data_IF_647778474883
#
_entry.id   IF_647778474883
#
_cell.length_a   1.000
_cell.length_b   1.000
_cell.length_c   1.000
_cell.angle_alpha   90.00
_cell.angle_beta   90.00
_cell.angle_gamma   90.00
#
_symmetry.space_group_name_H-M   'P 1'
#
loop_
_entity.id
_entity.type
_entity.pdbx_description
1 polymer ?
#
# COMPACT_ATOMS: atom_id res chain seq x y z
N UNK A 1 31.25 31.56 4.63
CA UNK A 1 30.88 30.91 6.05
C UNK A 1 29.13 31.31 5.55
N UNK A 2 29.11 30.00 4.68
CA UNK A 2 27.25 30.32 4.94
C UNK A 2 26.78 29.82 5.56
N UNK A 3 25.29 30.25 6.33
CA UNK A 3 24.38 30.03 7.22
C UNK A 3 24.24 28.43 7.58
N UNK A 4 24.00 28.04 8.59
CA UNK A 4 24.16 26.64 9.05
C UNK A 4 22.29 26.92 9.44
N UNK A 5 21.43 27.28 8.48
CA UNK A 5 19.98 26.82 8.79
C UNK A 5 19.07 26.50 7.39
N UNK A 6 19.12 25.39 7.49
CA UNK A 6 17.91 24.72 7.03
C UNK A 6 18.36 23.41 6.82
N UNK A 7 18.77 21.85 7.71
CA UNK A 7 18.89 20.51 7.58
C UNK A 7 17.83 20.20 8.74
N UNK A 8 16.61 20.43 8.76
CA UNK A 8 15.35 19.63 9.62
C UNK A 8 14.58 19.68 8.70
N UNK A 9 13.96 18.31 8.69
CA UNK A 9 12.44 17.45 8.95
C UNK A 9 11.69 17.42 8.08
N UNK A 10 11.74 16.31 7.50
CA UNK A 10 10.84 15.70 6.48
C UNK A 10 10.01 14.38 7.10
N UNK A 11 10.29 14.60 8.41
CA UNK A 11 9.80 13.13 9.21
C UNK A 11 8.59 13.76 10.76
N UNK A 12 8.43 15.06 10.44
CA UNK A 12 7.37 15.72 11.34
C UNK A 12 6.52 15.71 10.67
N UNK A 13 5.36 15.23 11.25
CA UNK A 13 3.66 15.47 10.86
C UNK A 13 3.43 17.03 10.73
N UNK A 14 3.00 17.23 9.81
CA UNK A 14 2.92 19.18 9.28
C UNK A 14 1.12 19.45 10.24
N UNK A 15 1.09 19.71 11.28
CA UNK A 15 -0.09 20.33 11.93
C UNK A 15 -0.28 22.12 11.64
N UNK A 16 -1.75 22.34 11.14
CA UNK A 16 -2.49 23.19 11.00
C UNK A 16 -3.26 23.37 12.19
N UNK A 17 -3.48 24.34 13.05
CA UNK A 17 -4.48 24.29 14.44
C UNK A 17 -5.33 25.36 13.81
N UNK A 18 -6.64 25.02 13.80
CA UNK A 18 -7.61 26.43 13.55
C UNK A 18 -8.58 26.19 14.82
N UNK A 19 -8.14 27.62 15.41
CA UNK A 19 -8.55 27.96 17.14
C UNK A 19 -8.72 29.38 17.74
N UNK A 20 -9.87 29.66 17.74
CA UNK A 20 -10.08 31.11 18.52
C UNK A 20 -9.82 31.23 20.01
N UNK A 21 -10.05 30.94 20.40
CA UNK A 21 -9.33 31.16 22.08
C UNK A 21 -7.95 30.90 22.22
N UNK A 22 -7.25 31.82 22.36
CA UNK A 22 -5.65 32.14 22.98
C UNK A 22 -5.12 30.75 23.86
N UNK A 23 -6.30 30.42 24.94
CA UNK A 23 -5.58 29.46 25.95
C UNK A 23 -6.02 28.02 25.77
N UNK A 24 -6.75 27.70 25.20
CA UNK A 24 -6.92 26.08 24.29
C UNK A 24 -5.55 26.51 23.18
N UNK A 25 -5.42 27.23 22.11
CA UNK A 25 -3.96 27.22 21.46
C UNK A 25 -2.98 27.33 21.95
N UNK A 26 -3.00 27.56 23.39
CA UNK A 26 -1.34 28.09 24.15
C UNK A 26 -1.46 26.57 24.33
N UNK A 27 -2.31 25.94 25.34
CA UNK A 27 -2.78 24.56 25.55
C UNK A 27 -1.76 23.71 24.29
N UNK A 28 -2.62 23.68 23.48
CA UNK A 28 -2.35 22.61 22.12
C UNK A 28 -0.90 22.91 22.04
N UNK A 29 -0.02 24.12 22.12
CA UNK A 29 1.10 24.46 21.57
C UNK A 29 1.77 23.73 22.87
N UNK A 30 2.12 23.83 23.66
CA UNK A 30 2.51 23.90 24.87
C UNK A 30 2.66 22.46 25.05
N UNK A 31 1.71 21.60 24.44
CA UNK A 31 1.39 19.90 24.61
C UNK A 31 2.66 19.13 23.39
N UNK A 32 2.80 20.07 21.90
CA UNK A 32 3.38 19.88 21.06
C UNK A 32 4.69 19.84 21.37
N UNK A 33 5.47 21.71 22.38
CA UNK A 33 6.86 21.90 22.09
C UNK A 33 7.77 21.03 22.57
N UNK A 34 7.41 19.83 23.55
CA UNK A 34 8.18 18.53 23.87
C UNK A 34 9.24 17.54 22.98
N UNK A 35 7.49 17.88 21.92
CA UNK A 35 7.75 16.46 20.31
C UNK A 35 8.05 16.82 19.22
N UNK A 36 9.40 16.15 18.88
CA UNK A 36 10.34 16.45 17.88
C UNK A 36 9.35 15.67 16.64
N UNK A 37 8.44 14.77 16.91
CA UNK A 37 7.41 14.48 15.86
C UNK A 37 6.21 15.11 15.12
N UNK A 38 5.82 16.20 15.49
CA UNK A 38 5.04 17.11 15.23
C UNK A 38 5.37 18.76 14.90
N UNK A 39 5.47 19.29 13.59
CA UNK A 39 5.23 20.52 13.36
C UNK A 39 3.94 21.43 13.40
N UNK A 40 3.94 22.03 14.14
CA UNK A 40 2.86 23.04 14.32
C UNK A 40 3.19 24.32 12.83
N UNK A 41 2.41 24.35 11.68
CA UNK A 41 2.65 25.36 10.60
C UNK A 41 2.30 26.61 11.08
N UNK A 42 0.79 26.49 11.46
CA UNK A 42 0.60 28.11 11.94
C UNK A 42 -0.79 27.98 12.85
N UNK A 43 -1.11 28.76 13.60
CA UNK A 43 -2.72 28.68 14.49
C UNK A 43 -3.46 30.16 14.07
N UNK A 44 -4.36 29.53 13.38
CA UNK A 44 -5.45 30.71 12.49
C UNK A 44 -6.60 30.61 13.31
N UNK A 45 -7.25 31.57 13.69
CA UNK A 45 -8.31 32.08 14.15
C UNK A 45 -9.57 32.29 13.05
N UNK A 46 -9.47 32.62 12.05
CA UNK A 46 -10.52 32.87 11.37
C UNK A 46 -10.61 31.43 9.88
N UNK A 47 -11.80 30.74 10.28
CA UNK A 47 -12.13 29.51 9.46
C UNK A 47 -11.99 29.93 7.47
N UNK A 48 -12.28 31.12 7.44
CA UNK A 48 -12.43 31.61 5.63
C UNK A 48 -11.09 31.68 5.55
N UNK A 49 -10.09 32.25 6.27
CA UNK A 49 -8.84 32.54 5.99
C UNK A 49 -8.17 30.77 5.71
N UNK A 50 -8.25 29.88 6.61
CA UNK A 50 -7.62 28.64 7.46
C UNK A 50 -7.71 27.94 5.36
N UNK A 51 -9.49 27.54 5.33
CA UNK A 51 -9.53 27.15 4.02
C UNK A 51 -9.14 27.77 3.07
N UNK A 52 -8.65 29.42 2.61
CA UNK A 52 -7.69 29.73 1.88
C UNK A 52 -6.59 29.62 1.44
N UNK A 53 -5.76 29.43 2.89
CA UNK A 53 -4.44 28.86 2.83
C UNK A 53 -3.91 27.23 3.14
N UNK A 54 -4.86 26.68 3.48
CA UNK A 54 -4.52 25.00 3.12
C UNK A 54 -3.52 24.14 2.15
N UNK A 55 -4.17 24.60 1.04
CA UNK A 55 -3.40 24.62 -0.48
C UNK A 55 -2.09 24.98 -0.58
N UNK A 56 -1.89 26.09 0.22
CA UNK A 56 -0.53 26.52 -0.34
C UNK A 56 0.53 25.82 1.26
N UNK A 57 -0.07 26.02 2.67
CA UNK A 57 0.28 25.29 3.39
C UNK A 57 0.59 24.08 3.52
N UNK A 58 -0.06 23.09 2.61
CA UNK A 58 -0.28 21.74 2.76
C UNK A 58 0.20 20.95 3.81
N UNK A 59 -0.67 21.17 4.85
CA UNK A 59 -0.56 20.24 5.99
C UNK A 59 -1.43 18.78 5.75
N UNK A 60 -0.17 18.32 7.16
CA UNK A 60 -0.64 16.54 6.81
C UNK A 60 -1.61 16.17 7.67
N UNK A 61 -2.04 17.38 8.75
CA UNK A 61 -3.41 17.16 9.61
C UNK A 61 -4.11 18.70 9.79
N UNK A 62 -5.10 18.90 9.94
CA UNK A 62 -5.84 19.94 10.28
C UNK A 62 -6.41 19.65 11.81
N UNK A 63 -6.11 20.38 12.39
CA UNK A 63 -7.16 20.00 13.76
C UNK A 63 -7.66 21.33 14.10
N UNK A 64 -9.56 21.44 13.96
CA UNK A 64 -10.36 22.16 14.09
C UNK A 64 -11.11 22.18 15.57
N UNK A 65 -11.79 23.50 16.45
CA UNK A 65 -12.42 23.36 17.37
C UNK A 65 -13.56 23.31 16.27
N UNK A 66 -14.42 22.61 17.24
CA UNK A 66 -15.53 22.30 17.29
C UNK A 66 -16.47 23.84 17.49
N UNK A 67 -16.23 24.09 18.34
CA UNK A 67 -16.81 25.67 19.12
C UNK A 67 -16.25 26.82 18.67
N UNK A 68 -15.53 27.01 17.31
CA UNK A 68 -14.79 28.17 16.56
C UNK A 68 -16.05 29.01 15.92
N UNK A 69 -15.43 30.18 16.77
CA UNK A 69 -16.57 31.47 16.48
C UNK A 69 -16.25 31.50 14.83
N UNK A 70 -17.21 32.88 14.78
CA UNK A 70 -16.73 33.84 13.28
C UNK A 70 -17.79 33.23 12.37
N UNK A 71 -17.71 33.82 11.03
CA UNK A 71 -18.09 33.65 9.38
C UNK A 71 -18.94 32.13 9.37
N UNK A 72 -17.77 31.37 9.63
CA UNK A 72 -18.21 29.75 9.36
C UNK A 72 -17.30 29.04 10.75
N UNK A 73 -18.47 28.52 11.64
CA UNK A 73 -18.56 27.81 12.57
C UNK A 73 -17.87 26.25 12.10
N UNK A 74 -17.26 25.93 13.47
CA UNK A 74 -16.46 24.94 13.21
C UNK A 74 -16.37 23.78 12.59
N UNK A 75 -17.96 22.95 13.12
CA UNK A 75 -18.29 22.08 11.69
C UNK A 75 -18.29 22.32 10.47
N UNK A 76 -19.09 23.56 10.36
CA UNK A 76 -18.98 24.03 8.67
C UNK A 76 -17.74 23.79 8.19
N UNK A 77 -16.84 24.18 8.98
CA UNK A 77 -15.58 24.60 8.49
C UNK A 77 -15.22 23.55 7.87
N UNK A 78 -15.08 22.18 8.54
CA UNK A 78 -14.82 21.11 8.55
C UNK A 78 -15.05 20.51 7.11
N UNK A 79 -16.18 20.78 6.86
CA UNK A 79 -17.35 20.08 5.50
C UNK A 79 -16.48 21.18 4.87
N UNK A 80 -16.33 22.61 4.82
CA UNK A 80 -15.47 22.87 3.41
C UNK A 80 -14.33 22.58 3.60
N UNK A 81 -13.32 22.47 4.33
CA UNK A 81 -12.02 22.00 4.13
C UNK A 81 -11.99 20.63 3.29
N UNK A 82 -13.44 19.88 4.17
CA UNK A 82 -13.29 18.44 3.17
C UNK A 82 -13.78 18.89 1.01
N UNK A 83 -14.71 19.81 1.33
CA UNK A 83 -15.02 20.02 0.21
C UNK A 83 -13.54 20.40 -0.82
N UNK A 84 -12.69 21.43 -0.48
CA UNK A 84 -11.71 22.17 -0.54
C UNK A 84 -10.43 21.25 -0.83
N UNK A 85 -10.37 20.99 -0.15
CA UNK A 85 -9.05 19.90 -0.16
C UNK A 85 -9.59 18.14 0.68
N UNK A 86 -10.26 18.04 -0.37
CA UNK A 86 -10.25 16.35 0.14
C UNK A 86 -9.38 15.33 0.70
N UNK A 87 -8.14 15.88 0.64
CA UNK A 87 -7.29 14.60 0.85
C UNK A 87 -6.35 15.03 2.24
N UNK A 88 -6.48 15.73 3.29
CA UNK A 88 -6.23 16.61 4.61
C UNK A 88 -7.36 16.13 5.53
N UNK A 89 -7.03 15.62 6.18
CA UNK A 89 -7.64 14.66 7.51
C UNK A 89 -8.09 15.81 7.99
N UNK A 90 -8.81 15.71 9.01
CA UNK A 90 -9.62 16.84 10.31
C UNK A 90 -9.44 15.99 11.27
N UNK A 91 -8.68 16.91 12.34
CA UNK A 91 -9.08 16.11 14.16
C UNK A 91 -10.56 17.65 14.59
N UNK A 92 -10.94 17.22 15.33
CA UNK A 92 -12.28 17.86 15.59
C UNK A 92 -11.84 17.90 17.62
N UNK A 93 -11.24 19.34 17.83
CA UNK A 93 -11.62 19.31 19.06
C UNK A 93 -12.84 19.74 19.57
N UNK A 94 -13.59 18.94 20.80
CA UNK A 94 -14.72 19.05 21.29
C UNK A 94 -14.59 19.53 22.84
N UNK A 95 -16.12 19.54 23.55
CA UNK A 95 -15.93 19.57 24.79
C UNK A 95 -17.19 18.16 25.59
N UNK A 96 -17.53 17.28 26.29
CA UNK A 96 -17.96 16.51 26.67
C UNK A 96 -19.77 16.85 26.61
N UNK A 97 -19.54 18.16 26.89
CA UNK A 97 -21.38 18.75 26.56
C UNK A 97 -22.04 18.78 25.36
N UNK A 98 -20.88 18.85 23.85
CA UNK A 98 -21.42 18.65 22.54
C UNK A 98 -20.51 17.46 21.91
N UNK A 99 -20.83 16.31 22.11
CA UNK A 99 -20.30 15.33 21.67
C UNK A 99 -20.00 14.97 20.17
N UNK A 100 -19.13 14.93 19.49
CA UNK A 100 -18.89 14.73 17.84
C UNK A 100 -18.39 13.30 17.71
N UNK A 101 -19.13 12.50 16.63
CA UNK A 101 -18.62 11.78 16.40
C UNK A 101 -17.17 11.40 15.16
N UNK A 102 -16.82 10.83 15.25
CA UNK A 102 -16.17 10.22 13.19
C UNK A 102 -16.91 10.00 12.90
N UNK A 103 -16.58 10.50 11.14
CA UNK A 103 -17.35 10.80 10.25
C UNK A 103 -16.39 11.35 9.03
N UNK A 104 -15.87 10.14 8.63
CA UNK A 104 -14.93 10.25 7.39
C UNK A 104 -15.48 10.98 6.16
N UNK A 105 -16.91 10.23 6.17
CA UNK A 105 -17.36 11.00 5.10
C UNK A 105 -17.91 12.25 4.74
N UNK A 106 -18.18 12.88 6.17
CA UNK A 106 -18.04 14.18 6.43
C UNK A 106 -17.16 14.75 6.58
N UNK A 107 -15.64 14.29 6.96
CA UNK A 107 -14.62 15.29 7.02
C UNK A 107 -13.76 14.89 8.30
N UNK A 108 -14.70 14.21 8.97
CA UNK A 108 -14.20 14.29 10.64
C UNK A 108 -13.40 13.02 10.96
N UNK A 109 -12.12 13.02 10.14
CA UNK A 109 -11.23 11.67 10.60
C UNK A 109 -10.90 11.30 12.49
N UNK A 110 -10.81 12.24 12.56
CA UNK A 110 -10.90 12.02 14.93
C UNK A 110 -11.49 13.27 15.44
N UNK A 111 -11.65 13.01 16.49
CA UNK A 111 -12.17 13.44 17.67
C UNK A 111 -11.38 13.45 18.49
N UNK A 112 -10.88 14.70 19.42
CA UNK A 112 -10.24 14.65 20.78
C UNK A 112 -11.45 15.93 21.63
N UNK A 113 -11.98 14.78 23.09
CA UNK A 113 -12.45 15.88 23.97
C UNK A 113 -11.68 16.57 24.74
N UNK A 114 -12.21 18.03 25.36
CA UNK A 114 -11.53 18.37 26.24
C UNK A 114 -11.91 18.03 27.50
N UNK A 115 -11.16 18.07 28.55
CA UNK A 115 -9.48 18.30 28.56
C UNK A 115 -8.50 16.75 27.95
N UNK A 116 -7.46 17.05 27.32
CA UNK A 116 -7.10 15.85 26.63
C UNK A 116 -5.40 15.49 27.12
N UNK A 117 -4.79 15.01 26.84
CA UNK A 117 -3.28 14.47 26.89
C UNK A 117 -2.40 14.79 26.39
N UNK A 118 -1.21 15.29 26.55
CA UNK A 118 -0.29 15.28 25.26
C UNK A 118 -0.31 13.94 24.45
N UNK A 119 -0.23 12.85 25.03
CA UNK A 119 0.02 11.71 24.40
C UNK A 119 -1.67 11.06 23.31
N UNK A 120 -2.90 12.19 24.22
CA UNK A 120 -3.64 11.75 23.59
C UNK A 120 -3.85 12.67 22.08
N UNK A 121 -3.31 13.67 22.49
CA UNK A 121 -3.14 14.02 20.89
C UNK A 121 -1.88 13.47 20.14
N UNK A 122 -0.59 13.31 20.61
CA UNK A 122 0.00 12.20 19.78
C UNK A 122 -0.55 11.61 19.03
N UNK A 123 -0.91 10.64 19.68
CA UNK A 123 -1.59 9.54 19.14
C UNK A 123 -2.75 9.60 18.49
N UNK A 124 -3.47 10.70 18.38
CA UNK A 124 -4.81 10.88 17.37
C UNK A 124 -4.27 11.58 16.42
N UNK A 125 -3.45 12.31 16.30
CA UNK A 125 -2.83 12.51 15.05
C UNK A 125 -2.01 11.77 14.35
N UNK A 126 -0.73 11.11 14.89
CA UNK A 126 -0.56 10.06 14.33
C UNK A 126 -1.45 9.02 13.94
N UNK A 127 -2.29 8.59 14.20
CA UNK A 127 -3.55 7.75 13.90
C UNK A 127 -4.11 8.09 12.33
N UNK A 128 -4.39 9.55 12.56
CA UNK A 128 -5.65 10.34 11.51
C UNK A 128 -4.25 10.20 10.47
N UNK A 129 -3.05 10.56 10.63
CA UNK A 129 -2.07 10.90 10.08
C UNK A 129 -1.25 9.22 8.82
N UNK A 130 -1.30 8.27 9.84
CA UNK A 130 -1.15 7.22 9.37
C UNK A 130 -2.29 6.52 8.71
N UNK A 131 -3.98 6.91 9.11
CA UNK A 131 -4.54 6.45 8.43
C UNK A 131 -5.45 6.93 7.20
N UNK A 132 -4.95 8.55 6.82
CA UNK A 132 -4.52 9.22 5.69
C UNK A 132 -3.91 8.82 4.62
N UNK A 133 -2.54 8.61 5.17
CA UNK A 133 -1.03 8.07 4.38
C UNK A 133 -2.23 6.52 3.52
N UNK A 134 -2.78 5.86 4.12
CA UNK A 134 -3.42 4.52 4.10
C UNK A 134 -4.77 5.07 2.58
N UNK A 135 -5.05 6.33 2.66
CA UNK A 135 -6.39 6.89 1.71
C UNK A 135 -6.21 7.85 0.94
N UNK A 136 -4.77 8.39 1.33
CA UNK A 136 -4.57 9.27 -0.52
C UNK A 136 -4.83 9.36 -1.41
N UNK A 137 -5.04 10.63 -1.65
CA UNK A 137 -6.20 10.42 -3.44
C UNK A 137 -5.62 9.77 -4.62
N UNK A 138 -4.62 8.97 -4.35
CA UNK A 138 -4.38 7.75 -5.79
C UNK A 138 -5.21 6.93 -5.07
N UNK A 139 -6.57 6.71 -6.06
CA UNK A 139 -7.35 5.50 -5.18
C UNK A 139 -6.64 4.08 -4.42
N UNK A 140 -7.52 4.00 -3.42
CA UNK A 140 -6.82 2.87 -2.19
C UNK A 140 -5.59 2.37 -2.74
N UNK A 141 -4.17 2.79 -2.56
CA UNK A 141 -3.12 1.97 -3.43
C UNK A 141 -3.02 0.77 -2.77
N UNK A 142 -3.62 -0.38 -3.89
CA UNK A 142 -3.44 -1.45 -3.82
C UNK A 142 -2.12 -2.75 -3.64
N UNK A 143 -1.90 -3.31 -2.63
CA UNK A 143 -0.71 -3.76 -2.67
C UNK A 143 -1.10 -5.90 -2.22
N UNK A 144 -0.50 -5.83 -3.85
CA UNK A 144 -0.74 -7.62 -3.89
C UNK A 144 0.48 -8.13 -4.08
N UNK A 145 0.47 -9.27 -3.05
CA UNK A 145 1.40 -9.79 -2.58
C UNK A 145 1.54 -11.28 -3.39
N UNK A 146 1.85 -12.07 -4.32
CA UNK A 146 1.69 -12.96 -5.44
C UNK A 146 2.72 -14.13 -4.54
N UNK A 147 1.87 -15.20 -3.71
CA UNK A 147 2.68 -16.09 -2.99
C UNK A 147 2.33 -17.44 -3.52
N UNK A 148 3.14 -18.81 -3.39
CA UNK A 148 2.37 -20.23 -3.14
C UNK A 148 4.12 -20.69 -2.29
N UNK A 149 3.76 -21.61 -1.53
CA UNK A 149 4.42 -22.54 -1.07
C UNK A 149 5.20 -23.35 -0.81
N UNK A 150 5.30 -23.29 -2.83
CA UNK A 150 6.25 -24.21 -3.40
C UNK A 150 6.56 -23.53 -4.86
N UNK A 151 7.95 -23.68 -5.47
CA UNK A 151 8.43 -23.80 -6.47
C UNK A 151 8.24 -23.82 -7.49
N UNK A 152 8.02 -23.12 -9.16
CA UNK A 152 7.27 -23.40 -10.25
C UNK A 152 5.94 -23.32 -10.71
N UNK A 153 5.49 -23.01 -9.67
CA UNK A 153 4.16 -22.86 -10.25
C UNK A 153 3.80 -21.56 -10.67
N UNK A 154 4.65 -20.62 -11.27
CA UNK A 154 4.42 -19.58 -12.25
C UNK A 154 4.31 -18.02 -11.52
N UNK A 155 4.73 -18.03 -10.13
CA UNK A 155 4.28 -16.65 -9.59
C UNK A 155 5.41 -15.67 -9.99
N UNK A 156 6.55 -15.35 -10.66
CA UNK A 156 7.39 -14.58 -10.94
C UNK A 156 6.23 -14.21 -12.26
N UNK A 157 6.61 -15.44 -13.38
CA UNK A 157 5.43 -14.85 -14.28
C UNK A 157 4.31 -14.64 -14.04
N UNK A 158 3.35 -14.93 -13.19
CA UNK A 158 1.85 -13.75 -13.12
C UNK A 158 2.06 -12.79 -12.54
N UNK A 159 3.15 -12.71 -11.48
CA UNK A 159 3.05 -11.08 -10.85
C UNK A 159 3.36 -10.44 -11.93
N UNK A 160 4.33 -10.56 -12.87
CA UNK A 160 5.19 -9.63 -13.98
C UNK A 160 3.86 -9.19 -15.02
N UNK A 161 3.20 -10.24 -15.37
CA UNK A 161 2.40 -10.36 -16.54
C UNK A 161 0.78 -9.20 -15.91
N UNK A 162 0.37 -9.88 -14.49
CA UNK A 162 -0.36 -8.86 -13.82
C UNK A 162 -0.09 -7.46 -13.60
N UNK A 163 1.49 -7.38 -13.51
CA UNK A 163 1.31 -5.82 -13.45
C UNK A 163 1.31 -4.74 -14.40
N UNK A 164 1.93 -5.98 -15.51
CA UNK A 164 1.24 -5.04 -16.77
C UNK A 164 0.28 -4.72 -17.11
N UNK A 165 -0.70 -6.27 -16.98
CA UNK A 165 -2.24 -5.57 -17.11
C UNK A 165 -3.04 -4.88 -16.36
N UNK A 166 -2.56 -4.40 -14.90
CA UNK A 166 -3.08 -3.79 -14.26
C UNK A 166 -2.82 -2.42 -14.99
N UNK A 167 -1.36 -1.81 -15.29
CA UNK A 167 -1.05 -0.95 -16.28
C UNK A 167 -1.61 -0.74 -17.81
N UNK A 168 -2.00 -1.58 -18.31
CA UNK A 168 -2.85 -1.40 -19.54
C UNK A 168 -4.27 -1.19 -19.19
N UNK A 169 -4.99 -1.63 -18.10
CA UNK A 169 -6.12 -0.68 -17.25
C UNK A 169 -5.87 0.93 -16.63
N UNK A 170 -4.75 1.45 -17.11
CA UNK A 170 -4.69 2.95 -16.38
C UNK A 170 -4.17 3.33 -15.24
N UNK A 171 -4.03 1.67 -14.55
CA UNK A 171 -3.19 1.81 -13.15
C UNK A 171 -2.31 2.29 -13.26
N UNK A 172 -1.69 2.96 -12.19
CA UNK A 172 0.00 3.54 -12.23
C UNK A 172 0.35 2.48 -11.26
N UNK A 173 1.05 1.61 -11.88
CA UNK A 173 1.86 0.37 -10.97
C UNK A 173 3.11 0.34 -10.96
N UNK A 174 3.31 -0.89 -9.84
CA UNK A 174 4.73 -0.89 -9.38
C UNK A 174 5.04 -2.89 -9.19
N UNK A 175 5.86 -3.07 -9.94
CA UNK A 175 6.47 -4.30 -9.30
C UNK A 175 7.83 -4.49 -8.29
N UNK A 176 7.54 -4.93 -7.17
CA UNK A 176 8.40 -5.43 -6.34
C UNK A 176 9.19 -6.83 -6.32
N UNK A 177 10.14 -6.96 -6.67
CA UNK A 177 10.73 -8.40 -6.47
C UNK A 177 11.24 -8.34 -5.10
N UNK A 178 10.25 -9.59 -4.63
CA UNK A 178 10.27 -9.66 -2.88
C UNK A 178 10.91 -11.18 -3.25
N UNK A 179 11.43 -12.19 -4.02
CA UNK A 179 12.23 -12.59 -4.48
C UNK A 179 14.07 -12.25 -3.27
N UNK A 180 14.19 -11.95 -2.23
CA UNK A 180 15.43 -10.99 -2.21
C UNK A 180 16.83 -11.39 -2.15
N UNK A 181 16.62 -12.89 -2.19
CA UNK A 181 17.77 -13.80 -2.36
C UNK A 181 18.16 -14.38 -3.74
N UNK A 182 17.33 -14.34 -4.66
CA UNK A 182 17.66 -15.21 -5.79
C UNK A 182 17.33 -14.08 -6.93
N UNK A 183 16.53 -13.27 -6.53
CA UNK A 183 16.08 -12.08 -7.53
C UNK A 183 15.51 -12.45 -9.44
N UNK A 184 15.00 -13.39 -8.79
CA UNK A 184 13.97 -14.20 -10.23
C UNK A 184 13.68 -12.90 -11.20
N UNK A 185 13.21 -11.90 -10.67
CA UNK A 185 13.02 -10.90 -12.17
C UNK A 185 14.03 -9.88 -12.85
N UNK A 186 15.20 -9.91 -11.99
CA UNK A 186 16.56 -9.43 -13.22
C UNK A 186 16.15 -10.75 -13.86
N UNK A 187 16.70 -12.45 -14.00
CA UNK A 187 16.50 -13.00 -14.67
C UNK A 187 15.67 -13.28 -15.64
N UNK A 188 14.08 -13.00 -15.38
CA UNK A 188 13.28 -13.11 -16.14
C UNK A 188 13.03 -11.73 -17.45
N UNK A 189 13.43 -10.86 -17.00
CA UNK A 189 13.59 -9.57 -17.54
C UNK A 189 15.08 -9.07 -17.98
N UNK A 190 16.20 -10.14 -18.22
CA UNK A 190 17.13 -10.00 -18.54
C UNK A 190 17.91 -8.58 -18.10
N UNK A 191 17.74 -7.86 -17.01
CA UNK A 191 18.32 -6.56 -16.79
C UNK A 191 19.76 -6.43 -16.51
N UNK A 192 19.98 -5.42 -16.87
CA UNK A 192 21.43 -5.57 -16.92
C UNK A 192 22.14 -5.59 -15.34
N UNK A 193 23.67 -5.95 -15.40
CA UNK A 193 24.12 -6.19 -14.08
C UNK A 193 24.09 -5.12 -13.28
N UNK A 194 24.12 -4.00 -13.55
CA UNK A 194 24.38 -2.53 -12.96
C UNK A 194 23.33 -2.13 -12.91
N UNK A 195 22.27 -2.16 -13.36
CA UNK A 195 20.76 -1.87 -12.90
C UNK A 195 20.45 -1.82 -11.57
N UNK A 196 19.84 -0.40 -11.07
CA UNK A 196 19.62 -0.37 -9.70
C UNK A 196 19.05 -1.41 -8.92
N UNK A 197 19.05 -1.59 -7.62
CA UNK A 197 18.27 -2.29 -6.46
C UNK A 197 17.93 -1.57 -5.33
N UNK A 198 16.81 -2.21 -4.75
CA UNK A 198 16.51 -1.90 -3.23
C UNK A 198 18.07 -1.56 -2.28
N UNK A 199 19.02 -1.64 -2.62
CA UNK A 199 20.25 -1.40 -2.16
C UNK A 199 20.93 0.08 -2.26
N UNK A 200 20.27 0.49 -3.16
CA UNK A 200 20.94 1.57 -3.93
C UNK A 200 20.02 2.64 -3.06
N UNK A 201 19.16 2.70 -2.15
CA UNK A 201 18.11 3.48 -1.57
C UNK A 201 19.60 3.86 -0.44
N UNK A 202 19.50 5.35 -0.45
CA UNK A 202 19.75 5.99 1.09
C UNK A 202 19.32 5.20 2.04
N UNK A 203 20.17 5.12 3.04
CA UNK A 203 20.23 4.23 4.14
C UNK A 203 19.33 4.82 5.50
N UNK A 204 19.50 6.08 5.35
CA UNK A 204 19.25 7.34 6.35
C UNK A 204 17.56 7.69 6.24
N UNK A 205 17.90 7.94 4.97
CA UNK A 205 16.06 9.11 4.36
C UNK A 205 16.22 8.65 3.56
N UNK A 206 14.81 8.07 2.76
CA UNK A 206 14.41 7.43 2.08
C UNK A 206 13.12 8.73 1.64
N UNK A 207 13.45 9.35 0.24
CA UNK A 207 12.66 10.63 -0.35
C UNK A 207 11.91 9.93 -1.68
N UNK A 208 10.34 10.64 -2.02
CA UNK A 208 10.44 10.30 -3.61
C UNK A 208 11.18 10.58 -4.84
N UNK A 209 12.17 11.59 -4.10
CA UNK A 209 12.98 11.56 -5.73
C UNK A 209 13.93 10.45 -5.71
N UNK A 210 14.70 9.84 -4.76
CA UNK A 210 15.18 8.58 -4.32
C UNK A 210 14.58 7.36 -5.26
N UNK A 211 13.37 7.23 -5.26
CA UNK A 211 12.96 6.24 -5.57
C UNK A 211 13.04 6.36 -7.42
N UNK A 212 12.76 6.99 -8.20
CA UNK A 212 13.19 7.38 -9.67
C UNK A 212 14.46 7.11 -10.09
N UNK A 213 15.53 7.27 -8.98
CA UNK A 213 17.08 6.61 -9.56
C UNK A 213 17.39 4.97 -9.15
N UNK A 214 16.67 4.82 -8.42
CA UNK A 214 16.26 3.30 -8.11
C UNK A 214 15.24 2.07 -8.63
N UNK A 215 14.15 3.09 -8.94
CA UNK A 215 13.59 2.21 -9.75
C UNK A 215 14.30 1.70 -11.78
N UNK A 216 13.72 0.53 -11.78
CA UNK A 216 13.85 -0.34 -12.92
C UNK A 216 12.55 0.24 -14.00
N UNK A 217 13.21 0.89 -14.95
CA UNK A 217 11.73 1.48 -16.03
C UNK A 217 12.07 0.13 -17.46
N UNK A 218 10.73 -0.54 -17.10
CA UNK A 218 10.67 -1.64 -18.02
C UNK A 218 10.28 -1.17 -19.25
N UNK A 219 10.55 -1.67 -20.60
CA UNK A 219 10.02 -1.73 -21.66
C UNK A 219 8.32 -1.53 -21.97
N UNK A 220 7.70 -2.46 -20.94
CA UNK A 220 6.51 -2.43 -20.67
C UNK A 220 5.81 -1.42 -20.51
N UNK A 221 6.56 -0.16 -19.61
CA UNK A 221 5.70 0.95 -19.09
C UNK A 221 5.26 0.82 -17.44
N UNK A 222 6.17 -0.37 -17.03
CA UNK A 222 5.73 -0.30 -15.19
C UNK A 222 7.41 0.35 -15.11
N UNK A 223 7.29 0.81 -13.72
CA UNK A 223 8.34 0.78 -13.13
C UNK A 223 8.45 -0.73 -12.15
N UNK A 224 9.89 -1.19 -11.70
CA UNK A 224 10.46 -2.35 -11.16
C UNK A 224 11.23 -2.14 -9.98
N UNK A 225 10.90 -2.25 -9.11
CA UNK A 225 12.07 -2.13 -7.74
C UNK A 225 12.49 -3.86 -7.62
N UNK A 226 13.93 -3.57 -8.14
CA UNK A 226 14.48 -4.74 -8.52
C UNK A 226 14.93 -5.47 -6.85
N UNK A 227 15.44 -6.56 -6.47
CA UNK A 227 16.17 -7.35 -5.36
C UNK A 227 17.80 -6.92 -5.74
N UNK A 228 18.50 -6.76 -4.62
CA UNK A 228 20.05 -6.87 -5.06
C UNK A 228 20.56 -8.51 -5.93
N UNK A 229 21.52 -7.56 -6.77
CA UNK A 229 22.26 -8.69 -8.52
C UNK A 229 22.64 -9.40 -7.66
N UNK A 230 23.50 -9.91 -6.76
CA UNK A 230 24.05 -11.03 -5.55
C UNK A 230 23.51 -11.81 -5.02
N UNK A 231 23.31 -12.71 -4.59
CA UNK A 231 22.86 -13.76 -3.44
C UNK A 231 23.50 -13.10 -1.97
N UNK A 232 24.78 -12.82 -1.86
CA UNK A 232 25.71 -12.27 -0.85
C UNK A 232 25.23 -10.97 -0.49
N UNK A 233 24.33 -9.93 -1.34
CA UNK A 233 24.06 -8.82 -1.23
C UNK A 233 22.52 -9.28 -0.68
N UNK A 234 21.97 -9.80 -0.73
CA UNK A 234 20.45 -10.04 0.46
C UNK A 234 20.33 -9.42 1.80
N UNK A 235 21.52 -10.49 2.06
CA UNK A 235 21.93 -10.37 3.77
C UNK A 235 21.56 -8.83 4.30
N UNK A 236 22.13 -7.46 3.54
CA UNK A 236 22.20 -6.22 3.35
C UNK A 236 21.24 -5.43 3.23
N UNK A 237 19.96 -6.35 2.95
CA UNK A 237 18.56 -5.89 3.10
C UNK A 237 17.50 -6.10 3.98
N UNK A 238 17.39 -5.06 4.99
CA UNK A 238 16.74 -4.64 6.58
C UNK A 238 15.46 -5.02 6.02
N UNK A 239 14.80 -5.15 7.25
CA UNK A 239 13.15 -4.97 6.95
C UNK A 239 12.48 -3.82 7.02
N UNK A 240 13.32 -2.71 7.73
CA UNK A 240 13.44 -1.41 8.21
C UNK A 240 13.35 -0.45 7.08
N UNK A 241 14.12 -1.13 6.01
CA UNK A 241 14.12 -0.58 4.32
C UNK A 241 13.42 -1.46 3.60
N UNK A 242 12.54 -2.26 3.74
CA UNK A 242 11.70 -2.91 2.59
C UNK A 242 10.28 -1.74 3.18
N UNK A 243 10.12 -2.15 4.99
CA UNK A 243 9.02 -1.26 5.15
C UNK A 243 8.84 0.26 5.15
N UNK A 244 9.99 0.70 4.58
CA UNK A 244 10.21 1.79 4.08
C UNK A 244 9.91 2.15 2.75
N UNK A 245 10.31 1.38 1.79
CA UNK A 245 10.25 1.12 0.46
C UNK A 245 8.78 1.55 0.11
N UNK A 246 7.88 0.20 0.67
CA UNK A 246 6.76 -0.12 0.67
C UNK A 246 5.87 1.17 0.84
N UNK A 247 6.05 1.60 2.44
CA UNK A 247 5.10 2.94 2.37
C UNK A 247 4.92 3.56 1.73
N UNK A 248 6.16 4.10 0.85
CA UNK A 248 6.61 5.15 -0.31
C UNK A 248 6.00 4.77 -1.74
N UNK A 249 5.83 3.68 -1.67
CA UNK A 249 5.63 3.22 -2.94
C UNK A 249 4.08 2.90 -3.24
N UNK A 250 3.25 2.42 -2.14
CA UNK A 250 1.54 2.75 -1.98
C UNK A 250 1.12 4.37 -2.19
N UNK A 251 1.99 5.30 -1.71
CA UNK A 251 1.88 6.67 -2.22
C UNK A 251 1.65 6.88 -3.19
N UNK A 252 2.71 6.19 -3.97
CA UNK A 252 3.04 7.08 -5.73
C UNK A 252 2.26 6.24 -6.19
N UNK A 253 1.58 4.84 -6.36
CA UNK A 253 1.49 3.87 -7.17
C UNK A 253 0.11 3.80 -6.75
N UNK A 254 -0.70 3.29 -7.77
CA UNK A 254 -2.25 3.09 -7.69
C UNK A 254 -2.40 1.33 -7.08
N UNK A 255 -1.36 0.67 -7.94
CA UNK A 255 -1.20 -1.28 -7.52
C UNK A 255 0.34 -0.99 -7.46
N UNK A 256 0.59 -1.99 -6.18
CA UNK A 256 1.90 -2.38 -5.49
C UNK A 256 2.07 -3.58 -6.05
N UNK A 257 2.59 -4.64 -6.89
CA UNK A 257 2.09 -6.06 -7.04
C UNK A 257 3.86 -6.63 -6.47
N UNK A 258 4.03 -7.73 -5.70
CA UNK A 258 5.01 -7.84 -5.02
C UNK A 258 4.87 -9.59 -5.49
N UNK A 259 6.49 -9.61 -5.93
CA UNK A 259 6.61 -11.23 -6.31
C UNK A 259 7.28 -11.80 -4.99
N UNK A 260 6.65 -12.80 -4.35
CA UNK A 260 7.38 -13.72 -3.75
C UNK A 260 7.82 -14.40 -3.69
N UNK A 261 9.01 -14.57 -2.53
CA UNK A 261 9.87 -15.74 -2.78
C UNK A 261 8.84 -17.39 -2.46
N UNK A 262 9.38 -18.68 -1.72
CA UNK A 262 8.49 -19.46 -1.32
C UNK A 262 8.80 -19.80 0.34
N UNK A 263 9.44 -18.69 1.03
CA UNK A 263 9.83 -18.82 2.36
C UNK A 263 8.66 -18.55 3.31
N UNK A 264 8.73 -18.58 4.33
CA UNK A 264 7.69 -17.67 5.16
C UNK A 264 9.10 -17.26 6.19
N UNK A 265 9.99 -16.78 5.94
CA UNK A 265 11.09 -15.88 6.78
C UNK A 265 10.59 -14.32 7.34
N UNK A 266 11.09 -13.71 7.80
CA UNK A 266 10.60 -12.58 8.62
C UNK A 266 10.31 -11.62 7.42
N UNK A 267 10.98 -11.82 6.40
CA UNK A 267 11.41 -10.66 5.27
C UNK A 267 9.90 -11.17 4.56
N UNK A 268 9.26 -12.12 4.23
CA UNK A 268 8.01 -12.52 3.24
C UNK A 268 6.94 -12.56 4.20
N UNK A 269 6.84 -12.23 5.57
CA UNK A 269 5.99 -12.48 6.43
C UNK A 269 5.72 -10.64 6.46
N UNK A 270 6.99 -9.97 6.72
CA UNK A 270 6.73 -8.57 6.52
C UNK A 270 5.57 -8.08 5.32
N UNK A 271 6.87 -8.25 4.32
CA UNK A 271 5.88 -8.71 2.76
C UNK A 271 4.07 -8.87 2.98
N UNK A 272 3.99 -10.13 3.52
CA UNK A 272 2.24 -10.54 3.27
C UNK A 272 1.36 -9.84 4.49
N UNK A 273 2.41 -9.32 5.77
CA UNK A 273 1.34 -8.40 6.39
C UNK A 273 1.18 -6.71 5.80
N UNK A 274 1.92 -6.42 5.06
CA UNK A 274 1.60 -5.36 4.35
C UNK A 274 0.72 -5.29 3.04
N UNK A 275 0.48 -6.55 2.39
CA UNK A 275 -0.48 -7.08 1.68
C UNK A 275 -1.91 -6.48 1.78
N UNK A 276 -2.75 -6.27 1.03
CA UNK A 276 -4.15 -6.00 1.25
C UNK A 276 -4.73 -7.43 0.89
N UNK A 277 -4.10 -7.90 -0.18
CA UNK A 277 -4.33 -9.23 -0.95
C UNK A 277 -3.51 -10.16 -0.93
N UNK A 278 -3.78 -10.90 -0.79
CA UNK A 278 -2.12 -12.26 -0.74
C UNK A 278 -3.39 -13.22 -1.98
N UNK A 279 -2.16 -12.99 -3.25
CA UNK A 279 -3.28 -14.07 -4.47
C UNK A 279 -2.07 -15.45 -4.23
N UNK A 280 -2.60 -16.31 -4.05
CA UNK A 280 -2.40 -17.61 -3.53
C UNK A 280 -2.21 -18.63 -4.87
N UNK A 281 -1.05 -18.22 -5.40
CA UNK A 281 -1.15 -19.42 -6.55
C UNK A 281 -1.07 -21.03 -6.23
N UNK A 282 -2.06 -22.14 -6.94
CA UNK A 282 -2.16 -23.34 -6.47
C UNK A 282 -2.34 -24.37 -7.93
N UNK A 283 -1.69 -25.21 -8.28
CA UNK A 283 -1.68 -26.31 -9.37
C UNK A 283 -2.14 -27.47 -9.06
N UNK A 284 -2.87 -27.91 -9.87
CA UNK A 284 -3.63 -29.54 -9.65
C UNK A 284 -2.58 -30.13 -9.64
N UNK A 285 -1.54 -30.39 -8.37
CA UNK A 285 -0.62 -31.49 -8.17
C UNK A 285 -0.50 -31.75 -6.67
N UNK A 286 -0.41 -32.61 -6.35
CA UNK A 286 -0.63 -32.94 -4.97
C UNK A 286 0.01 -32.61 -3.83
N UNK A 287 1.31 -32.07 -3.99
CA UNK A 287 2.31 -31.71 -3.16
C UNK A 287 1.93 -29.78 -2.75
N UNK A 288 1.48 -29.27 -4.19
CA UNK A 288 1.29 -27.98 -3.98
C UNK A 288 -0.31 -27.84 -2.95
N UNK A 289 -1.26 -28.64 -3.51
CA UNK A 289 -2.58 -28.73 -2.82
C UNK A 289 -2.22 -29.11 -1.01
N UNK A 290 -1.17 -29.56 -0.70
CA UNK A 290 -1.07 -30.59 0.80
C UNK A 290 -0.20 -28.61 1.26
N UNK A 291 0.58 -28.41 0.86
CA UNK A 291 1.37 -27.14 1.14
C UNK A 291 0.37 -26.67 1.33
N UNK A 292 -0.33 -26.15 0.23
CA UNK A 292 -1.62 -24.81 0.66
C UNK A 292 -2.50 -24.91 1.43
N UNK A 293 -2.98 -26.52 2.09
CA UNK A 293 -3.51 -26.68 3.24
C UNK A 293 -2.84 -26.66 4.21
N UNK A 294 -1.37 -26.85 4.54
CA UNK A 294 -0.28 -26.44 5.54
C UNK A 294 -0.39 -24.87 5.85
N UNK A 295 -0.65 -24.16 4.85
CA UNK A 295 -0.09 -22.48 4.84
C UNK A 295 -1.23 -21.86 5.28
N UNK A 296 -2.50 -22.36 4.37
CA UNK A 296 -3.96 -22.24 5.12
C UNK A 296 -4.35 -22.42 7.21
N UNK A 297 -3.63 -23.07 7.24
CA UNK A 297 -3.77 -23.70 8.58
C UNK A 297 -2.94 -22.48 9.76
N UNK A 298 -1.70 -22.38 8.86
CA UNK A 298 -0.76 -21.40 9.41
C UNK A 298 -1.24 -19.55 9.37
N UNK A 299 -1.86 -19.54 8.19
CA UNK A 299 -2.47 -17.83 7.97
C UNK A 299 -3.50 -17.68 9.22
N UNK A 300 -4.35 -18.70 9.65
CA UNK A 300 -5.17 -18.55 10.63
C UNK A 300 -4.53 -18.61 11.95
N UNK A 301 -3.71 -19.40 12.45
CA UNK A 301 -2.73 -19.43 13.44
C UNK A 301 -2.17 -17.73 13.53
N UNK A 302 -1.27 -17.28 12.63
CA UNK A 302 -0.88 -16.20 12.93
C UNK A 302 -2.21 -15.10 12.12
N UNK A 303 -3.55 -15.32 12.57
CA UNK A 303 -4.57 -14.04 12.29
C UNK A 303 -5.05 -13.33 10.95
N UNK A 304 -4.39 -13.96 10.20
CA UNK A 304 -5.16 -13.25 8.65
C UNK A 304 -6.27 -13.80 8.36
N UNK A 305 -7.00 -12.68 7.56
CA UNK A 305 -8.67 -12.76 7.60
C UNK A 305 -8.66 -13.59 6.36
N UNK A 306 -9.40 -14.75 6.18
CA UNK A 306 -9.72 -15.50 4.78
C UNK A 306 -9.93 -14.69 3.61
N UNK A 307 -10.58 -13.36 3.70
CA UNK A 307 -10.91 -12.30 3.08
C UNK A 307 -9.70 -11.77 2.22
N UNK A 308 -8.37 -11.68 2.88
CA UNK A 308 -7.32 -11.38 2.77
C UNK A 308 -6.46 -12.31 1.96
N UNK A 309 -6.55 -13.74 1.53
CA UNK A 309 -6.12 -14.97 0.92
C UNK A 309 -7.12 -14.96 -0.81
N UNK A 310 -6.56 -14.98 -1.40
CA UNK A 310 -7.50 -15.33 -2.60
C UNK A 310 -6.64 -16.29 -3.55
N UNK A 311 -7.04 -17.50 -4.01
CA UNK A 311 -6.49 -18.62 -4.42
C UNK A 311 -6.77 -18.29 -5.90
N UNK A 312 -6.00 -18.88 -6.94
CA UNK A 312 -5.42 -18.72 -8.60
C UNK A 312 -5.21 -20.36 -8.42
N UNK A 313 -6.24 -20.68 -9.56
CA UNK A 313 -5.65 -22.16 -10.06
C UNK A 313 -4.95 -21.56 -11.02
N UNK A 314 -3.46 -22.00 -11.24
CA UNK A 314 -2.86 -21.83 -12.67
C UNK A 314 -2.15 -23.17 -13.32
N UNK A 315 -2.42 -22.97 -15.02
CA UNK A 315 -2.68 -23.77 -15.37
C UNK A 315 -3.73 -24.67 -15.40
N UNK A 316 -5.04 -24.23 -15.34
CA UNK A 316 -6.42 -24.78 -14.35
C UNK A 316 -7.11 -25.74 -15.20
N UNK A 317 -6.32 -26.04 -16.52
CA UNK A 317 -7.10 -27.16 -17.88
C UNK A 317 -5.72 -28.10 -18.15
N UNK A 318 -4.31 -28.15 -17.18
CA UNK A 318 -3.81 -29.03 -17.39
C UNK A 318 -4.47 -30.37 -16.67
N UNK A 319 -4.09 -31.31 -17.38
CA UNK A 319 -4.36 -32.83 -17.17
C UNK A 319 -3.73 -33.10 -16.20
N UNK A 320 -3.90 -33.06 -15.07
CA UNK A 320 -2.71 -33.62 -13.91
C UNK A 320 -3.50 -34.78 -13.40
N UNK A 321 -4.97 -35.18 -13.70
CA UNK A 321 -5.39 -36.16 -12.71
C UNK A 321 -6.01 -36.04 -11.27
N UNK A 322 -6.26 -34.67 -10.89
CA UNK A 322 -6.63 -34.51 -9.72
C UNK A 322 -8.09 -33.64 -10.46
N UNK A 323 -8.75 -34.03 -9.89
CA UNK A 323 -10.46 -33.46 -9.70
C UNK A 323 -10.46 -31.84 -9.29
N UNK A 324 -11.31 -30.69 -10.32
CA UNK A 324 -11.39 -30.00 -9.27
C UNK A 324 -12.39 -29.38 -8.59
N UNK A 325 -13.34 -30.18 -8.41
CA UNK A 325 -13.75 -30.44 -6.97
C UNK A 325 -13.04 -31.16 -5.37
N UNK A 326 -11.77 -32.32 -5.92
CA UNK A 326 -10.93 -32.54 -4.68
C UNK A 326 -10.34 -31.05 -4.25
N UNK A 327 -9.81 -30.58 -5.13
CA UNK A 327 -9.17 -29.02 -4.62
C UNK A 327 -10.02 -28.47 -3.93
N UNK A 328 -11.47 -27.93 -4.45
CA UNK A 328 -12.67 -27.07 -4.26
C UNK A 328 -12.76 -27.90 -2.31
N UNK A 329 -13.03 -28.98 -2.17
CA UNK A 329 -12.95 -29.79 -1.03
C UNK A 329 -11.53 -29.61 -0.08
N UNK A 330 -10.55 -29.84 -0.32
CA UNK A 330 -9.54 -29.42 0.47
C UNK A 330 -9.26 -28.45 0.74
N UNK A 331 -9.56 -27.32 0.14
CA UNK A 331 -9.13 -25.77 0.47
C UNK A 331 -10.48 -25.13 0.98
N UNK A 332 -11.81 -26.10 0.97
CA UNK A 332 -13.16 -26.07 1.96
C UNK A 332 -13.58 -24.50 1.43
N UNK A 333 -13.42 -24.20 0.35
CA UNK A 333 -13.60 -22.89 -0.64
C UNK A 333 -13.50 -23.57 -2.10
N UNK A 334 -14.29 -22.54 -3.15
CA UNK A 334 -14.13 -22.32 -4.44
C UNK A 334 -13.12 -21.48 -4.47
N UNK A 335 -11.92 -22.07 -5.84
CA UNK A 335 -10.75 -21.08 -5.68
C UNK A 335 -11.52 -19.85 -6.68
N UNK A 336 -11.48 -18.41 -6.24
CA UNK A 336 -11.84 -17.15 -7.60
C UNK A 336 -11.46 -17.29 -8.36
N UNK A 337 -10.35 -17.54 -8.52
CA UNK A 337 -9.25 -17.36 -10.17
C UNK A 337 -9.19 -18.79 -10.71
N UNK A 338 -8.84 -17.96 -12.26
CA UNK A 338 -8.34 -19.78 -12.74
C UNK A 338 -7.55 -18.94 -13.95
N UNK A 339 -6.38 -19.79 -14.16
CA UNK A 339 -5.76 -19.36 -15.57
C UNK A 339 -5.27 -20.59 -16.32
N UNK A 340 -5.80 -20.62 -17.39
CA UNK A 340 -5.19 -21.66 -17.90
C UNK A 340 -3.54 -21.92 -18.83
N UNK A 341 -3.16 -23.00 -19.17
CA UNK A 341 -1.98 -23.41 -19.40
C UNK A 341 -2.06 -23.26 -20.69
N UNK A 342 -1.16 -22.15 -21.56
CA UNK A 342 -0.99 -22.26 -22.60
C UNK A 342 0.89 -22.03 -23.05
N UNK A 343 1.66 -23.06 -22.42
CA UNK A 343 2.77 -23.30 -22.46
C UNK A 343 3.54 -22.83 -23.89
N UNK A 344 3.10 -22.89 -25.05
CA UNK A 344 3.38 -22.58 -26.40
C UNK A 344 3.78 -20.78 -26.18
N UNK A 345 2.74 -20.14 -25.68
CA UNK A 345 2.73 -18.62 -25.34
C UNK A 345 3.46 -18.21 -24.06
N UNK A 346 3.39 -18.93 -22.86
CA UNK A 346 4.21 -18.46 -22.07
C UNK A 346 5.84 -18.70 -22.17
N UNK A 347 6.06 -19.72 -22.32
CA UNK A 347 7.61 -20.06 -22.43
C UNK A 347 8.11 -19.44 -23.26
N UNK A 348 8.19 -19.40 -24.37
CA UNK A 348 8.62 -18.48 -25.61
C UNK A 348 8.69 -16.81 -24.98
N UNK A 349 7.48 -16.47 -24.66
CA UNK A 349 7.31 -14.59 -24.07
C UNK A 349 8.67 -14.79 -22.30
N UNK A 350 8.28 -15.67 -21.68
CA UNK A 350 9.36 -15.55 -20.61
C UNK A 350 11.11 -15.71 -20.55
N UNK A 351 11.16 -16.46 -21.95
CA UNK A 351 12.51 -16.80 -22.04
C UNK A 351 13.49 -15.15 -22.94
N UNK A 352 12.26 -14.70 -23.53
CA UNK A 352 12.61 -13.59 -24.11
C UNK A 352 12.83 -12.07 -23.10
N UNK A 353 12.17 -12.62 -22.11
CA UNK A 353 11.53 -11.21 -21.60
C UNK A 353 10.60 -10.37 -21.48
N UNK A 354 9.91 -10.63 -22.12
CA UNK A 354 8.85 -10.13 -22.71
C UNK A 354 7.16 -10.34 -22.20
N UNK A 355 6.32 -9.49 -21.22
CA UNK A 355 5.00 -9.75 -20.94
C UNK A 355 4.26 -10.22 -21.79
N UNK A 356 3.90 -11.91 -21.44
CA UNK A 356 2.93 -12.11 -23.03
C UNK A 356 1.26 -11.68 -23.28
N UNK A 357 0.92 -10.94 -22.05
CA UNK A 357 -0.26 -10.21 -22.22
C UNK A 357 -0.18 -8.74 -22.90
N UNK A 358 1.04 -8.32 -23.57
CA UNK A 358 1.64 -7.54 -24.50
C UNK A 358 2.05 -8.30 -25.95
N UNK A 359 2.66 -9.21 -25.61
CA UNK A 359 2.78 -9.97 -26.73
C UNK A 359 1.69 -10.38 -27.46
N UNK A 360 1.17 -11.30 -26.65
CA UNK A 360 0.20 -12.25 -27.32
C UNK A 360 -1.26 -11.90 -26.86
N UNK A 361 -1.75 -10.41 -27.00
CA UNK A 361 -2.90 -10.22 -26.31
C UNK A 361 -3.84 -11.12 -26.70
N UNK A 362 -4.19 -11.81 -27.56
CA UNK A 362 -5.31 -12.99 -27.95
C UNK A 362 -5.39 -14.09 -27.24
N UNK A 363 -4.37 -14.46 -26.95
CA UNK A 363 -3.67 -15.77 -26.24
C UNK A 363 -4.60 -15.79 -25.13
N UNK A 364 -5.28 -16.86 -24.34
CA UNK A 364 -6.40 -17.50 -23.55
C UNK A 364 -5.80 -16.78 -21.93
N UNK A 365 -4.61 -17.07 -22.24
CA UNK A 365 -3.76 -16.94 -21.12
C UNK A 365 -3.35 -15.50 -20.63
N UNK A 366 -3.41 -14.52 -21.50
CA UNK A 366 -3.18 -13.36 -21.86
C UNK A 366 -4.38 -12.63 -21.14
N UNK A 367 -5.82 -13.04 -21.77
CA UNK A 367 -6.85 -12.92 -21.60
C UNK A 367 -7.61 -13.53 -19.65
N UNK A 368 -6.97 -14.48 -19.26
CA UNK A 368 -7.38 -14.56 -18.08
C UNK A 368 -6.26 -14.09 -17.07
N UNK A 369 -5.12 -13.48 -17.45
CA UNK A 369 -4.73 -12.71 -16.69
C UNK A 369 -5.37 -11.03 -16.29
N UNK A 370 -5.68 -10.67 -17.83
CA UNK A 370 -6.39 -9.24 -17.46
C UNK A 370 -7.75 -9.22 -17.00
N UNK A 371 -8.27 -10.67 -16.95
CA UNK A 371 -9.72 -10.34 -15.85
C UNK A 371 -9.53 -10.67 -14.58
N UNK A 372 -7.93 -11.23 -14.18
CA UNK A 372 -7.55 -11.48 -13.01
C UNK A 372 -7.26 -10.02 -12.60
N UNK A 373 -6.72 -9.10 -13.50
CA UNK A 373 -6.11 -7.96 -13.22
C UNK A 373 -7.47 -6.69 -12.61
N UNK A 374 -8.23 -6.77 -13.66
CA UNK A 374 -9.81 -6.05 -13.49
C UNK A 374 -10.69 -6.14 -12.12
N UNK A 375 -10.51 -7.70 -12.17
CA UNK A 375 -11.13 -8.20 -10.50
C UNK A 375 -10.58 -7.30 -9.40
N UNK A 376 -9.28 -8.34 -9.47
CA UNK A 376 -8.02 -7.51 -7.99
C UNK A 376 -8.57 -5.90 -7.58
N UNK A 377 -8.28 -5.13 -9.00
CA UNK A 377 -8.39 -3.49 -9.04
C UNK A 377 -9.86 -3.32 -9.03
N UNK A 378 -11.12 -3.79 -8.91
CA UNK A 378 -12.23 -3.48 -8.92
C UNK A 378 -12.52 -3.67 -7.42
N UNK A 379 -11.90 -4.97 -6.80
CA UNK A 379 -12.36 -4.85 -5.36
C UNK A 379 -11.93 -4.12 -4.32
N UNK A 380 -10.54 -3.35 -4.69
CA UNK A 380 -9.58 -2.38 -4.13
C UNK A 380 -10.30 -1.14 -4.16
N UNK A 381 -11.78 -0.65 -5.03
CA UNK A 381 -12.49 0.22 -5.14
C UNK A 381 -13.01 0.44 -4.55
N UNK A 382 -13.68 -1.14 -3.84
CA UNK A 382 -15.13 -1.02 -3.34
C UNK A 382 -14.97 -0.10 -2.03
N UNK A 383 -16.03 0.42 -1.56
CA UNK A 383 -16.12 0.89 -0.18
C UNK A 383 -15.95 -0.25 0.68
N UNK A 384 -15.26 -0.56 1.73
CA UNK A 384 -15.26 -1.67 2.78
C UNK A 384 -16.89 -1.63 3.52
N UNK A 385 -17.68 -2.53 3.23
CA UNK A 385 -18.92 -2.57 3.54
C UNK A 385 -18.60 -3.00 5.03
N UNK A 386 -19.31 -1.79 5.62
CA UNK A 386 -19.18 -1.91 7.50
C UNK A 386 -20.07 -2.78 7.86
N UNK A 387 -18.65 -3.67 8.30
CA UNK A 387 -19.29 -5.02 8.93
C UNK A 387 -20.40 -4.70 9.90
N UNK A 388 -21.96 -5.81 9.37
CA UNK A 388 -22.92 -5.41 10.80
C UNK A 388 -22.02 -6.91 11.76
N UNK A 389 -22.56 -6.07 12.98
CA UNK A 389 -22.41 -6.40 14.05
C UNK A 389 -22.04 -7.88 14.72
#
# INVERSE_FOLDING_TARGET
>A
MVPFEDMATSDQVRLLLIEDVPQVAQYVRGLLMAQSAIKILDVMTDGSRAVQQIPELRPDVVVVDALLQGRIKGLQLVKQIHEAALDVPVIVLTVPQQPVGVDPANGIHGVLSMPFSGYDLITRVGQVHKEQQQTGDHGVSQTIAVFAPKGGVGRTTIAFNLAVAAAKLGTKTVLVDGSIQFADLRALLRVPADAPSILDLPTDRVVESDLGEVLWRDPSGIDILLAPPRIEMAEMVTLRDLEKVLSLLRRLYDAVIIDMSVALDEINLALLDRADVILELVTYDSTTIHNTIALADTFRVIGYSPAKVQYVVNRADANAGIDPADLTRALGRVPEHQIRSEGAVVVPANNQGVPFVLSNPGAGVSQDVERLAAALLAAGRAPVAAGVR
#
